data_IF_422181917244
#
_entry.id   IF_422181917244
#
_cell.length_a   1.000
_cell.length_b   1.000
_cell.length_c   1.000
_cell.angle_alpha   90.00
_cell.angle_beta   90.00
_cell.angle_gamma   90.00
#
_symmetry.space_group_name_H-M   'P 1'
#
loop_
_entity.id
_entity.type
_entity.pdbx_description
1 polymer ?
#
# COMPACT_ATOMS: atom_id res chain seq x y z
N UNK A 1 3.68 20.59 8.27
CA UNK A 1 3.59 20.71 6.54
C UNK A 1 3.52 19.27 6.21
N UNK A 2 3.26 18.23 5.61
CA UNK A 2 3.52 16.87 4.75
C UNK A 2 4.96 16.70 4.34
N UNK A 3 5.88 16.02 4.63
CA UNK A 3 7.02 15.65 4.10
C UNK A 3 6.59 15.37 2.20
N UNK A 4 7.64 15.34 1.30
CA UNK A 4 7.27 14.95 0.20
C UNK A 4 7.40 13.68 -0.02
N UNK A 5 9.15 12.97 0.31
CA UNK A 5 9.20 11.94 0.67
C UNK A 5 8.85 10.87 1.98
N UNK A 6 8.34 9.40 1.27
CA UNK A 6 8.40 8.93 2.63
C UNK A 6 9.22 7.83 3.11
N UNK A 7 9.40 7.17 4.38
CA UNK A 7 10.24 5.82 3.70
C UNK A 7 9.28 4.78 4.23
N UNK A 8 9.87 3.69 4.11
CA UNK A 8 9.04 2.41 3.95
C UNK A 8 8.42 2.09 5.09
N UNK A 9 8.74 2.68 6.41
CA UNK A 9 8.09 2.17 7.87
C UNK A 9 6.77 3.43 7.78
N UNK A 10 7.24 4.47 7.26
CA UNK A 10 6.33 5.64 7.39
C UNK A 10 4.93 4.79 6.27
N UNK A 11 5.27 4.42 5.54
CA UNK A 11 4.09 3.88 4.41
C UNK A 11 3.35 2.80 5.00
N UNK A 12 4.08 1.98 6.20
CA UNK A 12 3.55 0.83 6.54
C UNK A 12 2.68 1.35 7.12
N UNK A 13 3.20 2.26 8.16
CA UNK A 13 2.20 2.65 9.06
C UNK A 13 1.12 3.50 8.40
N UNK A 14 1.30 3.72 7.72
CA UNK A 14 -0.09 4.69 6.98
C UNK A 14 -0.96 3.98 6.32
N UNK A 15 -0.38 2.73 5.86
CA UNK A 15 -1.10 1.76 5.17
C UNK A 15 -1.66 0.53 6.38
N UNK A 16 -1.00 0.66 7.53
CA UNK A 16 -1.07 -0.45 8.39
C UNK A 16 -1.06 -1.21 7.99
N UNK A 17 0.31 -1.66 7.37
CA UNK A 17 0.58 -3.44 6.85
C UNK A 17 2.09 -3.77 7.33
N UNK A 18 2.58 -4.36 7.14
CA UNK A 18 4.16 -4.75 7.89
C UNK A 18 5.19 -4.18 6.50
N UNK A 19 6.16 -4.21 6.95
CA UNK A 19 7.04 -3.78 6.74
C UNK A 19 7.38 -4.59 5.37
N UNK A 20 7.53 -5.96 5.31
CA UNK A 20 7.47 -6.65 4.42
C UNK A 20 6.76 -7.10 3.44
N UNK A 21 5.19 -6.68 3.39
CA UNK A 21 4.62 -5.69 2.90
C UNK A 21 4.92 -5.08 1.81
N UNK A 22 4.58 -4.47 2.35
CA UNK A 22 4.86 -2.63 1.82
C UNK A 22 6.88 -2.73 1.02
N UNK A 23 7.52 -3.58 1.64
CA UNK A 23 8.82 -3.76 0.66
C UNK A 23 8.48 -4.59 -0.72
N UNK A 24 7.48 -5.53 -0.70
CA UNK A 24 6.76 -6.46 -1.55
C UNK A 24 6.20 -5.23 -2.85
N UNK A 25 5.16 -4.66 -1.77
CA UNK A 25 4.70 -3.50 -3.00
C UNK A 25 6.10 -2.72 -3.32
N UNK A 26 6.72 -1.98 -3.03
CA UNK A 26 7.95 -1.17 -3.60
C UNK A 26 8.91 -2.46 -4.61
N UNK A 27 8.46 -4.12 -4.44
CA UNK A 27 9.94 -4.45 -5.34
C UNK A 27 8.92 -5.09 -6.28
N UNK A 28 7.46 -5.16 -6.46
CA UNK A 28 6.49 -5.26 -7.49
C UNK A 28 6.46 -4.04 -8.65
N UNK A 29 6.63 -3.31 -7.87
CA UNK A 29 6.12 -1.90 -8.72
C UNK A 29 5.08 -1.69 -8.39
N UNK A 30 3.98 -2.07 -7.76
CA UNK A 30 2.90 -1.71 -7.34
C UNK A 30 2.93 0.00 -6.90
N UNK A 31 3.97 0.16 -6.08
CA UNK A 31 3.57 1.18 -5.32
C UNK A 31 4.92 2.05 -5.98
N UNK A 32 5.26 3.14 -6.99
CA UNK A 32 6.46 3.37 -7.21
C UNK A 32 7.36 4.10 -6.32
N UNK A 33 8.98 3.75 -6.27
CA UNK A 33 9.49 4.18 -5.05
C UNK A 33 10.81 4.53 -5.67
N UNK A 34 11.91 5.15 -5.48
CA UNK A 34 13.04 5.82 -5.50
C UNK A 34 13.96 5.35 -4.52
N UNK A 35 15.47 4.66 -5.08
CA UNK A 35 16.48 4.63 -4.38
C UNK A 35 17.42 6.01 -4.03
N UNK A 36 17.44 6.44 -3.21
CA UNK A 36 18.13 7.23 -2.75
C UNK A 36 19.79 6.96 -1.97
N UNK A 37 20.85 7.78 -2.18
CA UNK A 37 21.70 7.82 -2.02
C UNK A 37 22.95 6.21 -2.30
N UNK A 38 23.84 6.51 -2.06
CA UNK A 38 25.25 5.58 -1.71
C UNK A 38 24.48 3.94 -1.43
N UNK A 39 23.36 4.27 -0.42
CA UNK A 39 22.89 3.05 0.14
C UNK A 39 21.98 2.35 -0.67
N UNK A 40 21.45 2.88 -1.14
CA UNK A 40 20.27 2.98 -2.12
C UNK A 40 18.94 2.57 -1.25
N UNK A 41 18.54 3.81 0.06
CA UNK A 41 17.73 3.72 0.62
C UNK A 41 16.59 4.20 -0.26
N UNK A 42 15.30 3.52 0.23
CA UNK A 42 13.80 3.38 -0.70
C UNK A 42 13.23 4.59 0.19
N UNK A 43 12.52 5.10 -1.00
CA UNK A 43 11.83 6.47 -0.55
C UNK A 43 10.82 6.42 -1.55
N UNK A 44 9.62 6.97 -1.28
CA UNK A 44 8.33 6.77 -1.52
C UNK A 44 7.63 8.10 -1.67
N UNK A 45 7.45 9.20 -2.70
CA UNK A 45 6.73 10.05 -2.73
C UNK A 45 5.69 9.98 -2.05
N UNK A 46 5.16 11.25 -1.82
CA UNK A 46 3.81 11.29 -1.05
C UNK A 46 2.59 10.89 -2.34
N UNK A 47 2.75 11.86 -2.91
CA UNK A 47 1.91 11.83 -3.99
C UNK A 47 2.00 10.51 -5.05
N UNK A 48 2.70 9.93 -4.44
CA UNK A 48 2.44 8.26 -5.39
C UNK A 48 1.66 7.34 -4.65
N UNK A 49 2.30 7.75 -3.19
CA UNK A 49 0.76 6.51 -2.03
C UNK A 49 -0.22 7.02 -2.62
N UNK A 50 -0.26 8.74 -2.70
CA UNK A 50 -1.85 9.07 -2.50
C UNK A 50 -2.22 8.37 -3.85
N UNK A 51 -2.06 8.49 -4.55
CA UNK A 51 -1.95 7.37 -6.40
C UNK A 51 -2.47 5.93 -5.73
N UNK A 52 -1.35 5.78 -5.21
CA UNK A 52 -1.57 4.01 -5.00
C UNK A 52 -3.06 3.97 -4.27
N UNK A 53 -3.19 4.39 -3.22
CA UNK A 53 -4.40 4.86 -2.60
C UNK A 53 -5.63 4.80 -3.28
N UNK A 54 -5.42 5.41 -4.55
CA UNK A 54 -6.75 5.93 -5.19
C UNK A 54 -7.01 4.75 -5.91
N UNK A 55 -6.32 4.02 -6.62
CA UNK A 55 -6.20 3.29 -7.42
C UNK A 55 -6.56 2.05 -6.17
N UNK A 56 -5.92 1.70 -4.94
CA UNK A 56 -6.63 0.57 -4.35
C UNK A 56 -8.43 0.75 -4.13
N UNK A 57 -8.83 1.94 -3.91
CA UNK A 57 -10.23 2.15 -3.95
C UNK A 57 -10.83 1.93 -5.01
N UNK A 58 -10.89 2.41 -6.39
CA UNK A 58 -10.83 1.60 -7.43
C UNK A 58 -11.35 0.34 -7.84
N UNK A 59 -10.00 -0.47 -7.65
CA UNK A 59 -9.92 -1.67 -7.34
C UNK A 59 -10.73 -2.63 -6.99
N UNK A 60 -10.83 -1.71 -5.36
CA UNK A 60 -11.48 -2.52 -3.90
C UNK A 60 -13.26 -2.72 -4.59
N UNK A 61 -13.47 -1.16 -5.58
CA UNK A 61 -14.91 -1.05 -5.54
C UNK A 61 -15.47 -1.87 -6.82
N UNK A 62 -14.41 -1.93 -7.65
CA UNK A 62 -14.72 -2.98 -8.37
C UNK A 62 -14.72 -4.67 -7.83
N UNK A 63 -14.11 -4.92 -7.13
CA UNK A 63 -14.14 -6.02 -6.56
C UNK A 63 -15.61 -6.33 -5.81
N UNK A 64 -15.44 -5.50 -5.03
CA UNK A 64 -16.69 -5.62 -4.33
C UNK A 64 -18.50 -5.13 -5.22
N UNK A 65 -18.07 -4.80 -6.54
CA UNK A 65 -19.47 -5.13 -7.35
C UNK A 65 -19.31 -6.17 -8.02
N UNK A 66 -18.37 -6.81 -8.45
CA UNK A 66 -18.47 -8.33 -9.15
C UNK A 66 -18.59 -9.68 -8.35
N UNK A 67 -17.92 -9.33 -7.26
CA UNK A 67 -17.83 -10.52 -6.16
C UNK A 67 -18.69 -10.02 -4.82
N UNK A 68 -19.88 -10.45 -4.88
CA UNK A 68 -20.99 -9.93 -4.05
C UNK A 68 -20.70 -10.62 -2.47
N UNK A 69 -21.20 -9.93 -1.80
CA UNK A 69 -20.40 -10.76 -0.10
C UNK A 69 -21.30 -12.15 -0.11
N UNK A 70 -20.02 -12.85 0.78
CA UNK A 70 -20.17 -14.27 0.41
C UNK A 70 -19.75 -14.86 1.49
N UNK A 71 -19.25 -16.52 1.92
CA UNK A 71 -18.27 -16.60 2.87
C UNK A 71 -16.52 -15.99 2.31
N UNK A 72 -16.40 -16.32 1.24
CA UNK A 72 -14.82 -15.90 0.86
C UNK A 72 -14.47 -14.93 1.41
N UNK A 73 -15.55 -13.80 0.56
CA UNK A 73 -15.71 -12.38 1.84
C UNK A 73 -15.07 -12.09 3.16
N UNK A 74 -15.64 -12.54 3.99
CA UNK A 74 -16.05 -12.61 5.16
C UNK A 74 -14.76 -13.55 6.22
N UNK A 75 -14.07 -14.38 5.04
CA UNK A 75 -12.92 -14.83 5.48
C UNK A 75 -11.82 -13.61 5.36
N UNK A 76 -11.74 -13.59 4.23
CA UNK A 76 -10.43 -12.20 3.66
C UNK A 76 -10.87 -10.91 4.69
N UNK A 77 -12.09 -11.07 4.92
CA UNK A 77 -11.90 -9.57 5.87
C UNK A 77 -11.47 -9.92 7.33
N UNK A 78 -11.00 -10.75 7.97
CA UNK A 78 -10.72 -10.72 9.09
C UNK A 78 -9.50 -10.90 9.41
N UNK A 79 -9.38 -9.41 9.96
CA UNK A 79 -8.73 -9.70 10.33
C UNK A 79 -8.20 -8.88 10.87
N UNK A 80 -8.09 -8.57 10.74
CA UNK A 80 -7.32 -8.26 11.73
C UNK A 80 -7.36 -7.77 12.82
N UNK A 81 -7.27 -7.81 13.21
CA UNK A 81 -7.94 -7.30 13.40
C UNK A 81 -6.83 -6.66 14.19
N UNK A 82 -6.36 -6.87 14.61
CA UNK A 82 -5.96 -5.88 14.85
C UNK A 82 -5.21 -5.51 15.37
#
# INVERSE_FOLDING_TARGET
>A
MAPRFLTLADVAETLNISASQTYALVRSGDLPAIKVGGRGQWRVEATELESYIARMYAETADFVRTHPLGRDDVDAAEPDLG
#
